data_IF_043468097711
#
_entry.id   IF_043468097711
#
_cell.length_a   1.000
_cell.length_b   1.000
_cell.length_c   1.000
_cell.angle_alpha   90.00
_cell.angle_beta   90.00
_cell.angle_gamma   90.00
#
_symmetry.space_group_name_H-M   'P 1'
#
loop_
_entity.id
_entity.type
_entity.pdbx_description
1 polymer ?
#
# COMPACT_ATOMS: atom_id res chain seq x y z
N UNK A 1 -8.64 -16.44 1.25
CA UNK A 1 -8.87 -15.48 1.28
C UNK A 1 -10.09 -15.13 1.12
N UNK A 2 -10.79 -15.34 2.37
CA UNK A 2 -12.59 -15.07 2.34
C UNK A 2 -13.39 -14.23 2.78
N UNK A 3 -12.80 -13.10 2.11
CA UNK A 3 -12.87 -12.16 2.59
C UNK A 3 -14.20 -11.01 1.80
N UNK A 4 -15.45 -11.10 1.57
CA UNK A 4 -16.62 -10.79 0.92
C UNK A 4 -16.44 -9.27 0.32
N UNK A 5 -15.75 -9.07 -0.94
CA UNK A 5 -16.42 -7.75 -1.44
C UNK A 5 -17.55 -7.14 -2.11
N UNK A 6 -17.59 -6.24 -2.50
CA UNK A 6 -19.62 -5.56 -3.14
C UNK A 6 -18.93 -6.25 -4.71
N UNK A 7 -17.76 -6.05 -5.13
CA UNK A 7 -17.52 -5.77 -6.78
C UNK A 7 -16.05 -6.95 -6.79
N UNK A 8 -16.14 -7.55 -7.74
CA UNK A 8 -14.33 -8.75 -8.11
C UNK A 8 -13.39 -7.59 -7.98
N UNK A 9 -13.66 -5.72 -8.85
CA UNK A 9 -12.77 -4.89 -8.78
C UNK A 9 -12.09 -4.84 -7.49
N UNK A 10 -12.08 -4.70 -6.41
CA UNK A 10 -12.01 -4.55 -5.07
C UNK A 10 -10.20 -5.22 -4.73
N UNK A 11 -9.69 -4.19 -4.81
CA UNK A 11 -7.79 -5.32 -4.60
C UNK A 11 -7.84 -5.29 -3.29
N UNK A 12 -7.60 -6.33 -2.80
CA UNK A 12 -6.76 -7.20 -1.26
C UNK A 12 -5.77 -7.84 -1.52
N UNK A 13 -5.22 -7.82 -2.34
CA UNK A 13 -3.59 -8.83 -2.70
C UNK A 13 -2.48 -7.94 -1.92
N UNK A 14 -2.50 -6.56 -2.06
CA UNK A 14 -1.53 -5.81 -1.23
C UNK A 14 -2.13 -5.66 0.00
N UNK A 15 -2.58 -6.01 0.83
CA UNK A 15 -3.13 -5.74 2.06
C UNK A 15 -1.89 -6.57 2.99
N UNK A 16 -1.52 -5.70 4.03
CA UNK A 16 -0.44 -6.31 4.93
C UNK A 16 -1.32 -7.93 5.79
N UNK A 17 -0.59 -8.88 5.29
CA UNK A 17 -0.81 -10.15 5.45
C UNK A 17 -1.87 -10.42 7.16
N UNK A 18 -1.06 -9.94 8.32
CA UNK A 18 -1.80 -9.26 9.53
C UNK A 18 -2.81 -9.12 9.60
N UNK A 19 -3.19 -7.49 8.66
CA UNK A 19 -4.37 -7.14 8.87
C UNK A 19 -5.54 -8.26 8.01
N UNK A 20 -5.11 -9.11 7.12
CA UNK A 20 -6.02 -9.98 6.02
C UNK A 20 -6.53 -11.11 6.66
N UNK A 21 -5.84 -11.40 7.76
CA UNK A 21 -6.10 -12.48 8.73
C UNK A 21 -6.96 -11.69 10.23
N UNK A 22 -7.12 -10.67 10.32
CA UNK A 22 -8.17 -9.95 10.91
C UNK A 22 -9.43 -9.51 10.70
N UNK A 23 -9.11 -8.97 9.63
CA UNK A 23 -10.24 -9.49 8.44
C UNK A 23 -10.82 -10.61 8.17
N UNK A 24 -10.49 -11.12 7.98
CA UNK A 24 -10.90 -13.04 8.05
C UNK A 24 -11.59 -13.24 9.28
N UNK A 25 -10.82 -13.24 10.00
CA UNK A 25 -11.64 -13.11 11.54
C UNK A 25 -12.87 -13.07 11.90
N UNK A 26 -12.68 -11.47 11.13
CA UNK A 26 -13.81 -10.33 11.47
C UNK A 26 -15.04 -10.50 10.52
N UNK A 27 -14.99 -10.84 9.21
CA UNK A 27 -15.68 -11.51 8.48
C UNK A 27 -16.31 -12.97 8.65
N UNK A 28 -15.69 -13.41 9.82
CA UNK A 28 -16.03 -14.96 9.93
C UNK A 28 -16.90 -15.30 11.54
N UNK A 29 -16.81 -13.80 12.57
CA UNK A 29 -18.04 -13.40 12.82
C UNK A 29 -19.49 -13.51 12.40
N UNK A 30 -20.09 -14.25 13.25
CA UNK A 30 -21.79 -14.73 12.87
C UNK A 30 -22.88 -13.50 12.78
N UNK A 31 -22.20 -12.39 13.88
CA UNK A 31 -22.94 -10.96 13.93
C UNK A 31 -22.33 -10.22 12.61
N UNK A 32 -21.78 -10.18 11.65
CA UNK A 32 -20.70 -9.71 10.35
C UNK A 32 -21.41 -10.19 9.02
N UNK A 33 -21.05 -11.69 9.30
CA UNK A 33 -21.45 -12.53 8.55
C UNK A 33 -22.56 -12.30 7.41
N UNK A 34 -22.73 -11.85 6.11
CA UNK A 34 -23.60 -11.53 5.02
C UNK A 34 -24.39 -10.59 5.33
N UNK A 35 -24.02 -9.44 5.59
CA UNK A 35 -24.37 -8.00 6.70
C UNK A 35 -22.93 -6.69 6.16
N UNK A 36 -22.62 -6.97 5.87
CA UNK A 36 -21.17 -6.27 6.16
C UNK A 36 -20.41 -6.94 5.09
N UNK A 37 -19.75 -6.04 3.76
CA UNK A 37 -18.46 -6.63 2.46
C UNK A 37 -17.34 -5.45 2.40
N UNK A 38 -16.53 -5.53 1.97
CA UNK A 38 -15.40 -4.39 1.69
C UNK A 38 -15.79 -4.05 0.68
N UNK A 39 -15.72 -2.10 0.17
CA UNK A 39 -16.36 -1.88 -0.82
C UNK A 39 -14.93 -1.06 -1.34
N UNK A 40 -13.43 -0.68 -0.92
CA UNK A 40 -12.56 -0.25 -1.15
C UNK A 40 -11.46 -1.18 -0.22
N UNK A 41 -10.91 -1.40 -1.37
CA UNK A 41 -9.00 -2.12 -0.34
C UNK A 41 -8.05 -1.13 -1.07
N UNK A 42 -7.15 -1.77 -2.08
CA UNK A 42 -5.67 -1.65 -1.85
C UNK A 42 -5.90 -0.35 -3.57
N UNK A 43 -4.84 0.75 -3.26
CA UNK A 43 -4.44 1.38 -4.56
C UNK A 43 -2.99 1.44 -5.03
N UNK A 44 -3.47 1.80 -6.11
CA UNK A 44 -1.44 1.87 -6.36
C UNK A 44 -1.18 3.46 -6.45
N UNK A 45 0.09 4.19 -6.57
CA UNK A 45 0.05 5.61 -6.31
C UNK A 45 -1.02 6.44 -6.82
N UNK A 46 -0.84 6.20 -8.42
CA UNK A 46 -1.06 6.55 -9.82
C UNK A 46 -2.85 6.64 -9.07
N UNK A 47 -3.50 5.67 -9.04
CA UNK A 47 -5.11 5.81 -8.85
C UNK A 47 -4.75 7.05 -7.41
N UNK A 48 -3.96 6.78 -6.48
CA UNK A 48 -4.26 7.89 -5.06
C UNK A 48 -3.90 9.21 -5.62
N UNK A 49 -3.19 9.57 -6.73
CA UNK A 49 -2.47 10.66 -7.21
C UNK A 49 -3.95 11.13 -7.85
N UNK A 50 -4.66 10.31 -8.83
CA UNK A 50 -5.78 10.72 -10.07
C UNK A 50 -7.15 10.94 -8.88
N UNK A 51 -7.46 10.40 -7.57
CA UNK A 51 -8.17 11.08 -6.63
C UNK A 51 -7.95 12.29 -6.13
N UNK A 52 -6.84 12.39 -5.49
CA UNK A 52 -6.38 13.67 -5.02
C UNK A 52 -6.43 14.92 -6.27
N UNK A 53 -6.25 15.06 -7.73
CA UNK A 53 -5.99 15.65 -8.71
C UNK A 53 -7.76 16.63 -8.90
N UNK A 54 -8.47 15.09 -8.98
CA UNK A 54 -10.18 15.54 -9.15
C UNK A 54 -10.54 15.95 -7.29
N UNK A 55 -10.10 15.81 -6.76
CA UNK A 55 -10.47 16.66 -5.06
C UNK A 55 -9.87 18.17 -5.47
N UNK A 56 -8.69 18.22 -6.02
CA UNK A 56 -8.39 19.70 -5.98
C UNK A 56 -8.92 20.00 -6.88
N UNK A 57 -9.04 19.88 -8.41
CA UNK A 57 -9.95 20.41 -9.37
C UNK A 57 -11.82 20.46 -8.46
N UNK A 58 -12.06 20.38 -7.68
CA UNK A 58 -13.30 20.12 -7.01
C UNK A 58 -14.46 19.46 -8.13
N UNK A 59 -13.73 18.29 -8.40
CA UNK A 59 -14.50 17.46 -9.32
C UNK A 59 -14.65 15.67 -8.72
N UNK A 60 -14.05 15.68 -7.15
CA UNK A 60 -14.27 14.44 -6.57
C UNK A 60 -13.97 14.34 -5.27
N UNK A 61 -14.41 13.58 -4.59
CA UNK A 61 -14.77 13.08 -3.26
C UNK A 61 -13.23 13.90 -2.52
N UNK A 62 -13.31 13.62 -1.18
CA UNK A 62 -11.86 14.15 -0.30
C UNK A 62 -10.66 13.24 -0.82
N UNK A 63 -9.90 13.39 -0.70
CA UNK A 63 -8.58 12.38 -1.26
C UNK A 63 -7.48 13.19 -0.40
N UNK A 64 -6.84 12.20 -0.07
CA UNK A 64 -5.46 12.49 0.76
C UNK A 64 -4.01 12.61 -0.26
N UNK A 65 -3.33 13.51 0.00
CA UNK A 65 -2.17 14.05 -0.90
C UNK A 65 -1.59 12.93 -0.79
N UNK A 66 -0.91 12.06 -2.06
CA UNK A 66 -0.62 10.85 -2.50
C UNK A 66 1.13 11.29 -1.18
N UNK A 67 1.73 12.34 -1.75
CA UNK A 67 3.06 12.85 -1.24
C UNK A 67 3.17 13.23 0.10
N UNK A 68 1.97 13.40 0.94
CA UNK A 68 2.14 13.50 2.03
C UNK A 68 2.49 12.62 2.93
N UNK A 69 3.98 13.02 3.61
CA UNK A 69 4.48 12.53 4.55
C UNK A 69 3.61 12.60 6.26
N UNK A 70 3.74 11.24 6.43
CA UNK A 70 3.08 11.58 8.29
C UNK A 70 4.63 10.95 8.91
N UNK A 71 4.93 11.57 9.80
CA UNK A 71 5.87 11.26 10.43
C UNK A 71 5.49 10.49 11.68
N UNK A 72 4.91 9.53 11.50
CA UNK A 72 4.50 8.52 12.46
C UNK A 72 5.57 6.57 12.35
N UNK A 73 5.03 6.34 13.61
CA UNK A 73 5.79 4.97 13.73
C UNK A 73 4.79 4.35 13.03
N UNK A 74 5.14 3.35 12.03
CA UNK A 74 4.92 2.56 11.21
C UNK A 74 4.42 1.73 12.16
N UNK A 75 3.46 0.37 11.76
CA UNK A 75 2.90 -0.52 13.03
C UNK A 75 4.14 -1.05 13.40
N UNK A 76 5.53 -1.55 12.73
CA UNK A 76 6.64 -1.98 13.05
C UNK A 76 7.73 -1.13 13.80
N UNK A 77 7.28 -0.09 13.84
CA UNK A 77 7.99 1.14 15.19
C UNK A 77 9.17 1.89 14.06
N UNK A 78 9.03 2.01 12.71
CA UNK A 78 9.88 2.26 11.27
C UNK A 78 9.63 2.90 10.26
N UNK A 79 8.19 2.52 10.17
CA UNK A 79 7.94 3.71 8.86
C UNK A 79 7.31 4.61 8.75
N UNK A 80 7.81 5.64 7.67
CA UNK A 80 7.32 6.51 6.94
C UNK A 80 6.22 6.69 6.29
N UNK A 81 4.83 6.78 6.75
CA UNK A 81 3.83 6.66 6.01
C UNK A 81 3.41 8.02 5.22
N UNK A 82 2.62 7.42 4.02
CA UNK A 82 2.57 8.48 2.73
C UNK A 82 1.09 8.81 2.37
N UNK A 83 0.58 9.66 2.13
CA UNK A 83 -1.14 9.81 1.48
C UNK A 83 -1.94 8.67 2.27
N UNK A 84 -2.00 7.83 1.83
CA UNK A 84 -3.53 7.35 2.03
C UNK A 84 -2.82 6.00 2.47
N UNK A 85 -3.67 5.57 3.65
CA UNK A 85 -3.61 3.72 4.34
C UNK A 85 -4.09 3.00 3.25
N UNK A 86 -5.12 3.34 2.15
CA UNK A 86 -5.80 2.39 0.91
C UNK A 86 -4.39 2.61 0.06
N UNK A 87 -3.16 3.14 0.11
CA UNK A 87 -2.16 3.25 -0.72
C UNK A 87 -1.16 2.49 -0.49
N UNK A 88 -0.61 1.98 -1.57
CA UNK A 88 0.57 1.09 -1.24
C UNK A 88 1.97 2.03 -0.72
N UNK A 89 2.18 1.61 0.85
CA UNK A 89 3.33 2.24 1.51
C UNK A 89 4.60 1.50 1.13
N UNK A 90 5.85 2.29 1.62
CA UNK A 90 6.98 2.23 1.87
C UNK A 90 7.25 0.73 1.57
N UNK A 91 6.82 -0.21 2.39
CA UNK A 91 6.84 -1.85 2.21
C UNK A 91 6.48 -2.67 1.58
N UNK A 92 5.46 -1.76 0.69
CA UNK A 92 5.00 -2.70 -0.56
C UNK A 92 3.17 -3.19 0.23
N UNK A 93 2.68 -3.22 1.15
CA UNK A 93 1.59 -3.40 1.75
C UNK A 93 0.73 -2.14 1.77
N UNK A 94 -0.66 -2.31 2.20
CA UNK A 94 -1.74 -1.07 2.10
C UNK A 94 -2.27 -1.96 3.26
N UNK A 95 -3.03 -0.83 4.10
CA UNK A 95 -3.45 -0.90 5.44
C UNK A 95 -4.90 -0.10 5.93
N UNK A 96 -5.60 0.15 4.80
CA UNK A 96 -7.19 -0.12 4.67
C UNK A 96 -8.16 -0.42 3.91
N UNK A 97 -9.41 -0.48 4.85
CA UNK A 97 -10.08 -1.15 3.69
C UNK A 97 -11.42 -0.08 4.55
N UNK A 98 -12.43 -0.12 2.74
CA UNK A 98 -13.57 0.38 3.46
C UNK A 98 -14.82 -0.34 3.55
N UNK A 99 -15.26 -0.33 4.86
CA UNK A 99 -16.72 -1.54 5.08
C UNK A 99 -18.05 -0.81 4.65
N UNK A 100 -18.70 -1.57 3.77
CA UNK A 100 -20.02 -1.38 3.03
C UNK A 100 -21.12 -1.67 4.19
N UNK A 101 -21.84 -1.60 4.37
CA UNK A 101 -23.53 -2.35 4.97
C UNK A 101 -24.54 -2.78 4.22
N UNK A 102 -24.43 -3.87 4.12
CA UNK A 102 -25.47 -4.79 3.71
C UNK A 102 -26.93 -5.01 3.74
N UNK A 103 -27.01 -5.43 5.35
CA UNK A 103 -28.18 -5.36 6.12
C UNK A 103 -27.93 -4.08 7.43
N UNK A 104 -28.80 -3.65 7.59
CA UNK A 104 -29.55 -2.52 8.07
C UNK A 104 -29.90 -3.02 9.87
N UNK A 105 -30.19 -4.77 9.24
CA UNK A 105 -30.24 -4.94 10.91
C UNK A 105 -28.72 -5.06 11.79
N UNK A 106 -27.83 -4.51 11.63
CA UNK A 106 -26.81 -4.20 12.02
C UNK A 106 -26.28 -2.37 12.14
N UNK A 107 -26.48 -1.67 13.15
CA UNK A 107 -26.13 -0.72 12.86
C UNK A 107 -24.87 0.03 12.46
N UNK A 108 -23.96 0.65 12.25
CA UNK A 108 -22.47 1.02 12.03
C UNK A 108 -21.94 1.30 12.91
N UNK A 109 -22.91 2.02 13.96
CA UNK A 109 -21.80 1.94 15.40
C UNK A 109 -21.78 0.68 15.76
N UNK A 110 -21.95 -0.56 15.59
CA UNK A 110 -22.19 -1.63 16.21
C UNK A 110 -21.16 -2.31 15.61
N UNK A 111 -21.32 -2.07 13.70
CA UNK A 111 -20.20 -2.77 13.09
C UNK A 111 -18.61 -2.49 13.63
N UNK A 112 -18.89 -1.02 13.57
CA UNK A 112 -17.35 -0.44 14.71
C UNK A 112 -16.94 -0.89 15.72
N UNK A 113 -17.78 -1.82 16.59
CA UNK A 113 -17.28 -1.97 17.76
C UNK A 113 -16.93 -3.27 17.69
N UNK A 114 -17.79 -4.14 16.53
CA UNK A 114 -17.50 -5.37 16.40
C UNK A 114 -16.02 -5.46 15.69
N UNK A 115 -15.67 -4.65 14.16
CA UNK A 115 -14.52 -4.39 14.25
C UNK A 115 -12.93 -4.03 15.24
N UNK A 116 -13.56 -2.90 16.13
CA UNK A 116 -12.56 -2.83 16.89
C UNK A 116 -12.04 -3.90 17.75
N UNK A 117 -13.05 -4.83 17.83
CA UNK A 117 -12.62 -6.19 18.83
C UNK A 117 -11.61 -6.88 18.45
N UNK A 118 -11.88 -6.96 16.69
CA UNK A 118 -10.45 -7.42 16.12
C UNK A 118 -9.58 -6.72 15.79
N UNK A 119 -9.71 -5.53 16.46
CA UNK A 119 -8.06 -4.29 16.56
C UNK A 119 -8.38 -3.91 14.86
N UNK A 120 -9.54 -3.43 14.24
CA UNK A 120 -9.95 -3.19 13.07
C UNK A 120 -10.55 -1.91 13.75
N UNK A 121 -9.98 -0.33 13.60
CA UNK A 121 -10.57 0.88 14.15
C UNK A 121 -11.36 1.68 13.19
N UNK A 122 -12.18 1.87 12.92
CA UNK A 122 -12.58 3.63 12.40
C UNK A 122 -11.71 4.36 13.07
N UNK A 123 -10.65 5.21 11.93
CA UNK A 123 -9.93 6.15 12.11
C UNK A 123 -10.25 8.09 11.73
N UNK A 124 -12.00 7.40 11.36
CA UNK A 124 -11.87 8.87 10.62
C UNK A 124 -13.45 9.14 11.50
N UNK A 125 -13.95 8.81 12.55
CA UNK A 125 -15.44 8.30 13.24
C UNK A 125 -16.50 9.75 12.62
N UNK A 126 -15.89 10.66 13.16
CA UNK A 126 -16.98 11.55 12.57
C UNK A 126 -17.40 11.83 11.49
N UNK A 127 -16.86 11.46 10.37
CA UNK A 127 -16.95 11.46 8.83
C UNK A 127 -17.16 10.19 8.31
N UNK A 128 -16.04 9.00 8.35
CA UNK A 128 -16.23 7.85 7.50
C UNK A 128 -15.99 6.89 8.35
N UNK A 129 -17.57 6.55 8.44
CA UNK A 129 -17.89 4.99 9.88
C UNK A 129 -16.98 4.03 9.11
N UNK A 130 -16.76 4.01 7.70
CA UNK A 130 -16.55 3.28 6.33
C UNK A 130 -14.86 2.99 6.85
N UNK A 131 -14.49 3.56 6.82
CA UNK A 131 -12.76 3.67 6.94
C UNK A 131 -12.30 3.01 7.92
N UNK A 132 -11.73 2.14 7.52
CA UNK A 132 -11.08 0.71 9.19
C UNK A 132 -9.74 0.73 8.56
N UNK A 133 -8.63 0.75 9.63
CA UNK A 133 -7.48 0.18 9.26
C UNK A 133 -7.27 -0.76 11.09
N UNK A 134 -6.06 -1.33 11.19
CA UNK A 134 -5.56 -1.48 11.96
C UNK A 134 -5.09 -0.56 13.14
N UNK A 135 -5.22 -1.01 14.66
CA UNK A 135 -4.74 0.26 15.57
C UNK A 135 -3.86 0.45 15.49
N UNK A 136 -3.48 1.94 15.65
CA UNK A 136 -2.23 2.28 15.55
C UNK A 136 -1.24 2.04 17.37
N UNK A 137 -0.06 2.13 17.22
CA UNK A 137 0.76 1.80 17.60
C UNK A 137 1.61 0.25 18.03
N UNK A 138 2.23 -0.04 19.55
CA UNK A 138 2.73 -1.07 19.76
C UNK A 138 1.53 -2.24 19.55
N UNK A 139 0.30 -1.90 19.72
CA UNK A 139 -0.61 -3.01 19.30
C UNK A 139 -1.22 -3.11 18.62
N UNK A 140 -1.03 -2.85 17.16
CA UNK A 140 -1.25 -2.77 15.76
C UNK A 140 -1.83 -4.63 15.63
N UNK A 141 -1.37 -5.04 16.17
CA UNK A 141 -1.96 -6.65 15.93
C UNK A 141 -1.98 -7.36 16.76
N UNK A 142 -2.63 -6.36 18.02
CA UNK A 142 -3.30 -7.34 19.09
C UNK A 142 -4.47 -7.07 19.23
N UNK A 143 -5.22 -7.98 18.62
CA UNK A 143 -6.80 -7.60 18.90
C UNK A 143 -7.26 -7.81 20.33
N UNK A 144 -8.04 -7.63 21.30
CA UNK A 144 -8.52 -7.92 22.09
C UNK A 144 -9.29 -8.84 22.33
N UNK A 145 -10.15 -9.48 21.42
CA UNK A 145 -10.74 -10.38 20.99
C UNK A 145 -9.74 -11.68 20.82
N UNK A 146 -9.28 -11.12 20.19
CA UNK A 146 -8.11 -12.77 20.06
C UNK A 146 -6.88 -13.40 21.44
N UNK A 147 -7.03 -12.07 22.02
CA UNK A 147 -6.68 -12.63 23.65
C UNK A 147 -7.28 -13.71 24.48
N UNK A 148 -8.55 -13.56 24.28
CA UNK A 148 -9.14 -14.56 25.05
C UNK A 148 -9.93 -15.99 24.30
N UNK A 149 -9.43 -15.88 22.93
CA UNK A 149 -10.10 -17.20 22.14
C UNK A 149 -8.31 -17.68 22.10
N UNK A 150 -8.22 -18.74 22.30
CA UNK A 150 -6.96 -19.90 21.90
C UNK A 150 -6.83 -20.11 20.34
N UNK A 151 -7.40 -18.71 19.70
CA UNK A 151 -6.86 -18.54 18.05
C UNK A 151 -5.35 -18.20 18.61
N UNK A 152 -4.27 -18.87 18.84
CA UNK A 152 -3.17 -18.43 18.49
C UNK A 152 -3.31 -18.36 16.61
N UNK A 153 -3.14 -17.02 16.54
CA UNK A 153 -2.33 -16.40 15.28
C UNK A 153 -1.22 -16.88 15.39
N UNK A 154 -0.87 -18.37 15.13
CA UNK A 154 0.67 -18.98 14.77
C UNK A 154 0.67 -17.87 14.04
N UNK A 155 2.04 -17.00 14.53
CA UNK A 155 2.73 -16.14 13.90
C UNK A 155 2.56 -16.40 12.21
N UNK A 156 1.95 -15.66 11.73
CA UNK A 156 2.26 -15.77 10.04
C UNK A 156 3.51 -15.45 9.92
N UNK A 157 4.23 -16.33 9.68
CA UNK A 157 5.86 -16.26 9.55
C UNK A 157 5.41 -14.80 9.21
N UNK A 158 6.54 -13.83 9.59
CA UNK A 158 6.86 -12.53 9.48
C UNK A 158 7.21 -13.08 7.96
N UNK A 159 6.09 -12.49 6.61
CA UNK A 159 7.25 -12.95 5.51
C UNK A 159 7.85 -12.72 5.21
N UNK A 160 8.88 -13.96 5.55
CA UNK A 160 10.46 -14.25 5.86
C UNK A 160 11.24 -13.72 4.15
N UNK A 161 10.92 -12.01 4.97
CA UNK A 161 11.41 -11.08 3.33
C UNK A 161 12.57 -12.04 3.33
N UNK A 162 12.58 -12.92 1.82
CA UNK A 162 13.51 -13.67 1.79
C UNK A 162 14.60 -12.29 0.93
N UNK A 163 15.41 -11.58 2.16
CA UNK A 163 16.24 -10.47 1.93
C UNK A 163 17.55 -10.95 0.97
N UNK A 164 18.09 -12.52 0.63
CA UNK A 164 19.09 -12.95 0.21
C UNK A 164 18.30 -13.12 -0.80
N UNK A 165 17.21 -13.77 -1.33
CA UNK A 165 16.42 -13.50 -2.91
C UNK A 165 16.40 -12.19 -3.34
N UNK A 166 15.42 -10.98 -2.09
CA UNK A 166 15.74 -9.54 -2.69
C UNK A 166 16.95 -9.19 -3.23
N UNK A 167 18.21 -9.52 -2.60
CA UNK A 167 18.89 -8.53 -2.49
C UNK A 167 19.73 -9.30 -3.62
N UNK A 168 19.77 -10.27 -4.03
CA UNK A 168 20.34 -10.93 -5.08
C UNK A 168 19.53 -10.56 -6.28
N UNK A 169 18.20 -10.84 -6.75
CA UNK A 169 17.40 -9.93 -7.63
C UNK A 169 17.77 -8.66 -7.78
N UNK A 170 17.99 -7.74 -6.78
CA UNK A 170 18.58 -6.21 -7.41
C UNK A 170 20.14 -6.82 -7.95
N UNK A 171 20.94 -7.15 -7.48
CA UNK A 171 22.36 -7.57 -8.27
C UNK A 171 21.97 -7.91 -9.49
N UNK A 172 21.33 -8.89 -9.73
CA UNK A 172 20.62 -9.09 -11.12
C UNK A 172 20.27 -8.15 -12.11
N UNK A 173 19.75 -7.02 -11.72
CA UNK A 173 18.55 -6.32 -12.45
C UNK A 173 20.22 -5.25 -12.58
N UNK A 174 20.91 -4.92 -11.22
CA UNK A 174 22.22 -4.13 -11.91
C UNK A 174 23.22 -4.17 -12.77
N UNK A 175 23.33 -5.79 -12.54
CA UNK A 175 23.98 -6.50 -13.70
C UNK A 175 23.76 -6.54 -15.29
N UNK A 176 22.44 -6.17 -15.62
CA UNK A 176 20.99 -5.56 -16.70
C UNK A 176 21.55 -4.55 -17.21
N UNK A 177 21.35 -3.51 -16.11
CA UNK A 177 21.29 -2.34 -16.16
C UNK A 177 23.00 -1.83 -16.61
N UNK A 178 24.27 -2.39 -16.29
CA UNK A 178 25.76 -2.30 -16.30
C UNK A 178 25.90 -2.74 -17.75
N UNK A 179 25.41 -3.65 -18.40
CA UNK A 179 25.43 -4.33 -19.36
C UNK A 179 24.64 -3.60 -20.75
N UNK A 180 23.38 -2.90 -20.46
CA UNK A 180 22.76 -2.19 -21.05
C UNK A 180 21.61 -1.17 -20.62
N UNK A 181 21.64 0.35 -20.28
CA UNK A 181 21.22 1.02 -19.24
C UNK A 181 19.86 0.56 -19.84
N UNK A 182 19.06 1.40 -19.43
CA UNK A 182 17.40 1.30 -19.30
C UNK A 182 17.62 2.97 -19.95
N UNK A 183 16.58 2.92 -20.97
CA UNK A 183 16.40 3.87 -22.17
C UNK A 183 14.60 3.66 -22.30
N UNK A 184 13.94 4.75 -22.85
CA UNK A 184 12.39 4.63 -23.40
C UNK A 184 12.28 3.17 -24.82
N UNK A 185 11.20 2.58 -24.05
CA UNK A 185 11.38 1.47 -24.79
C UNK A 185 12.15 0.30 -23.83
N UNK A 186 12.51 0.04 -23.03
CA UNK A 186 13.26 -0.67 -22.19
C UNK A 186 11.77 -1.44 -22.12
N UNK A 187 12.07 -2.85 -21.34
CA UNK A 187 11.10 -3.28 -20.39
C UNK A 187 11.25 -4.44 -19.66
N UNK A 188 10.84 -5.31 -18.69
CA UNK A 188 11.26 -6.08 -17.51
C UNK A 188 11.26 -5.21 -16.14
N UNK A 189 12.14 -6.07 -15.13
CA UNK A 189 12.16 -6.63 -13.75
C UNK A 189 12.40 -4.92 -13.49
N UNK A 190 14.22 -4.77 -13.86
CA UNK A 190 15.24 -3.56 -13.92
C UNK A 190 14.19 -2.20 -13.68
N UNK A 191 13.37 -2.09 -15.20
CA UNK A 191 12.50 -0.90 -15.26
C UNK A 191 11.38 -0.87 -13.74
N UNK A 192 10.75 -2.25 -13.81
CA UNK A 192 9.54 -1.90 -12.61
C UNK A 192 10.53 -1.22 -11.07
N UNK A 193 11.45 -2.31 -10.92
CA UNK A 193 11.86 -1.63 -9.99
C UNK A 193 12.25 -0.25 -9.60
N UNK A 194 13.33 0.57 -10.67
CA UNK A 194 13.65 1.65 -11.14
C UNK A 194 12.08 2.54 -10.89
N UNK A 195 11.22 2.51 -11.44
CA UNK A 195 9.89 2.68 -11.30
C UNK A 195 9.10 2.90 -10.00
N UNK A 196 9.17 1.66 -9.49
CA UNK A 196 8.79 1.62 -8.11
C UNK A 196 9.70 2.61 -7.03
N UNK A 197 10.84 2.73 -7.25
CA UNK A 197 11.58 3.39 -6.22
C UNK A 197 11.66 5.12 -7.02
N UNK A 198 11.76 5.39 -7.83
CA UNK A 198 10.72 6.80 -8.70
C UNK A 198 10.14 7.00 -7.69
N UNK A 199 8.70 6.10 -7.70
CA UNK A 199 7.67 6.65 -7.22
C UNK A 199 7.62 7.06 -5.38
N UNK A 200 8.35 5.74 -5.03
CA UNK A 200 9.00 6.24 -3.22
C UNK A 200 9.65 7.01 -3.33
N UNK A 201 10.47 7.54 -4.15
CA UNK A 201 11.14 8.83 -3.78
C UNK A 201 10.59 10.05 -4.22
N UNK A 202 8.86 10.03 -4.52
CA UNK A 202 7.95 11.16 -4.89
C UNK A 202 8.46 12.12 -6.35
N UNK A 203 8.83 10.83 -7.36
CA UNK A 203 9.20 11.09 -8.69
C UNK A 203 7.68 10.64 -9.34
N UNK A 204 6.83 11.24 -9.98
CA UNK A 204 6.06 10.71 -10.65
C UNK A 204 6.45 10.20 -11.91
N UNK A 205 6.71 8.73 -12.24
CA UNK A 205 7.21 8.05 -13.38
C UNK A 205 5.62 7.08 -14.11
N UNK A 206 4.67 7.27 -13.75
CA UNK A 206 3.44 6.45 -14.16
C UNK A 206 3.64 5.37 -12.89
N UNK A 207 2.47 4.88 -13.26
CA UNK A 207 2.82 3.02 -13.16
C UNK A 207 4.00 2.56 -13.07
N UNK A 208 4.22 1.42 -12.40
CA UNK A 208 5.30 0.66 -12.01
C UNK A 208 5.13 -0.37 -13.05
N UNK A 209 4.78 -0.54 -14.67
CA UNK A 209 4.13 -1.28 -15.05
C UNK A 209 5.37 -2.40 -15.55
N UNK A 210 7.26 -1.65 -15.45
CA UNK A 210 7.62 -2.44 -16.23
C UNK A 210 7.98 -1.98 -17.62
N UNK A 211 7.50 -0.54 -18.21
CA UNK A 211 7.67 -0.17 -19.23
C UNK A 211 8.21 1.04 -19.02
N UNK A 212 9.43 1.03 -20.00
CA UNK A 212 10.37 2.80 -20.06
C UNK A 212 9.36 3.63 -20.79
N UNK A 213 8.53 3.97 -20.29
CA UNK A 213 7.63 4.98 -21.22
C UNK A 213 8.55 6.24 -20.87
N UNK A 214 7.93 7.55 -21.57
CA UNK A 214 7.91 9.07 -21.48
C UNK A 214 8.28 9.89 -19.98
N UNK A 215 7.35 9.28 -18.97
CA UNK A 215 6.92 9.54 -17.57
C UNK A 215 8.19 8.98 -17.12
N UNK A 216 8.33 7.97 -17.31
CA UNK A 216 9.45 7.04 -16.78
C UNK A 216 11.01 7.80 -16.99
N UNK A 217 10.93 8.03 -18.37
CA UNK A 217 12.13 9.11 -18.42
C UNK A 217 12.09 10.48 -17.95
N UNK A 218 11.26 11.15 -17.99
CA UNK A 218 11.37 12.14 -17.70
C UNK A 218 11.21 12.30 -15.88
N UNK A 219 10.69 11.27 -15.58
CA UNK A 219 10.68 10.97 -13.86
C UNK A 219 12.43 10.71 -13.23
N UNK A 220 12.72 9.88 -14.14
CA UNK A 220 14.10 9.59 -13.98
C UNK A 220 15.61 10.88 -14.35
N UNK A 221 15.06 11.95 -15.38
CA UNK A 221 15.56 13.04 -15.55
C UNK A 221 15.61 13.95 -14.15
N UNK A 222 14.44 14.40 -13.71
CA UNK A 222 14.08 14.97 -12.08
C UNK A 222 14.88 14.30 -11.33
N UNK A 223 15.00 13.26 -11.05
CA UNK A 223 15.67 12.75 -9.84
C UNK A 223 17.36 12.68 -10.15
N UNK A 224 17.59 12.30 -11.20
CA UNK A 224 18.83 12.32 -11.55
C UNK A 224 19.45 14.28 -11.52
N UNK A 225 18.68 14.72 -11.49
CA UNK A 225 19.04 16.36 -11.10
C UNK A 225 19.24 16.75 -9.88
N UNK A 226 17.70 16.29 -8.99
CA UNK A 226 17.85 16.47 -7.59
C UNK A 226 19.27 15.65 -6.80
N UNK A 227 19.54 14.37 -7.72
CA UNK A 227 20.87 13.75 -6.66
C UNK A 227 22.43 14.19 -7.32
N UNK A 228 22.14 15.04 -8.61
CA UNK A 228 23.52 16.32 -9.08
C UNK A 228 24.05 14.95 -10.36
N UNK A 229 23.55 13.76 -10.75
CA UNK A 229 23.62 13.09 -11.84
C UNK A 229 23.41 13.79 -13.09
N UNK A 230 24.23 13.16 -13.86
CA UNK A 230 24.31 13.64 -15.11
C UNK A 230 22.64 13.51 -15.94
N UNK A 231 21.76 14.78 -15.91
CA UNK A 231 20.50 14.40 -16.51
C UNK A 231 19.99 13.97 -17.57
N UNK A 232 20.53 12.83 -18.27
CA UNK A 232 20.39 12.13 -19.31
C UNK A 232 18.70 11.59 -19.84
N UNK A 233 17.92 10.90 -18.76
CA UNK A 233 16.98 10.49 -18.44
C UNK A 233 17.23 9.00 -19.10
N UNK A 234 18.32 8.38 -18.66
CA UNK A 234 18.66 7.36 -18.94
C UNK A 234 18.61 6.40 -17.67
N UNK A 235 18.10 5.60 -17.12
CA UNK A 235 18.98 4.60 -16.12
C UNK A 235 20.72 4.19 -16.27
N UNK A 236 21.16 4.64 -15.89
CA UNK A 236 22.72 3.71 -15.71
C UNK A 236 23.04 3.46 -14.30
N UNK A 237 24.28 2.45 -14.33
CA UNK A 237 24.77 1.81 -13.10
C UNK A 237 24.28 3.32 -11.97
N UNK A 238 25.32 4.18 -11.86
CA UNK A 238 25.03 5.29 -10.75
C UNK A 238 23.65 5.37 -10.65
N UNK A 239 22.91 5.77 -11.64
CA UNK A 239 21.63 6.21 -11.53
C UNK A 239 20.79 5.05 -10.97
N UNK A 240 20.70 3.70 -11.24
CA UNK A 240 20.26 2.88 -10.65
C UNK A 240 20.62 2.65 -9.09
N UNK A 241 21.99 2.76 -8.61
CA UNK A 241 22.76 2.55 -7.29
C UNK A 241 21.74 3.96 -6.66
N UNK A 242 21.57 4.72 -7.39
CA UNK A 242 21.34 6.06 -6.66
C UNK A 242 20.12 6.21 -6.12
N UNK A 243 19.32 5.22 -7.08
CA UNK A 243 18.02 4.67 -6.25
C UNK A 243 17.39 3.95 -5.05
N UNK A 244 18.50 3.68 -4.80
CA UNK A 244 18.49 2.82 -3.36
C UNK A 244 19.14 3.53 -1.87
N UNK A 245 19.62 4.50 -2.52
CA UNK A 245 20.19 5.82 -1.53
C UNK A 245 19.49 6.73 -0.98
#
# INVERSE_FOLDING_TARGET
MDIPTTKSSVQLDLLHPRFVKRLEAFFSDTRIRNRVRVSSGCRSFAKQTYFYDLYKAGKGNLAANPNRRFGAVGFDGKGIWRGSWHMEQLDGFCYAVDLHQVSKTLSKPDINTIASSYGIVPTIKAREWWHHQPRSGADWFDAPALRGEAVELADAPEPKMDWAGIVAAIHAQRAEVARKPLTRGSRGGAVKTSQSRLGAGGFECGIADGIYGRKTAWAVKQFQKKRGLKASGTVDVDTFDALFT
#
